data_IF_985673700794
#
_entry.id   IF_985673700794
#
_cell.length_a   1.000
_cell.length_b   1.000
_cell.length_c   1.000
_cell.angle_alpha   90.00
_cell.angle_beta   90.00
_cell.angle_gamma   90.00
#
_symmetry.space_group_name_H-M   'P 1'
#
loop_
_entity.id
_entity.type
_entity.pdbx_description
1 polymer ?
#
# COMPACT_ATOMS: atom_id res chain seq x y z
N UNK A 1 14.15 0.52 -8.39
CA UNK A 1 12.81 0.17 -9.02
C UNK A 1 12.67 1.60 -9.33
N UNK A 2 11.96 1.90 -10.80
CA UNK A 2 11.70 2.87 -11.14
C UNK A 2 10.46 3.61 -10.11
N UNK A 3 10.41 4.72 -9.61
CA UNK A 3 9.62 5.14 -8.84
C UNK A 3 8.17 5.19 -9.85
N UNK A 4 7.24 4.64 -9.29
CA UNK A 4 5.81 4.56 -10.68
C UNK A 4 5.04 5.51 -11.22
N UNK A 5 5.96 5.92 -12.13
CA UNK A 5 4.31 6.57 -12.95
C UNK A 5 3.42 5.81 -12.82
N UNK A 6 2.07 6.30 -12.52
CA UNK A 6 0.70 5.91 -12.26
C UNK A 6 -0.03 5.17 -13.40
N UNK A 7 -0.03 3.83 -13.49
CA UNK A 7 -0.22 3.35 -14.30
C UNK A 7 -1.74 3.70 -15.33
N UNK A 8 -2.19 4.28 -16.42
CA UNK A 8 -3.29 4.61 -17.33
C UNK A 8 -4.43 3.46 -17.11
N UNK A 9 -5.25 4.13 -16.42
CA UNK A 9 -6.64 3.00 -16.57
C UNK A 9 -7.24 2.85 -18.35
N UNK A 10 -7.37 2.12 -18.83
CA UNK A 10 -7.79 2.12 -20.36
C UNK A 10 -9.47 2.84 -20.13
N UNK A 11 -9.58 3.36 -21.57
CA UNK A 11 -10.89 3.40 -21.60
C UNK A 11 -11.95 2.63 -21.57
N UNK A 12 -13.43 3.20 -20.98
CA UNK A 12 -14.31 2.03 -20.63
C UNK A 12 -14.63 1.46 -19.37
N UNK A 13 -14.97 0.64 -19.16
CA UNK A 13 -15.38 -0.07 -18.29
C UNK A 13 -14.19 -0.82 -17.57
N UNK A 14 -13.46 -0.86 -15.87
CA UNK A 14 -12.93 -0.97 -15.34
C UNK A 14 -13.67 -1.52 -14.24
N UNK A 15 -12.82 -2.91 -13.78
CA UNK A 15 -13.05 -3.10 -12.44
C UNK A 15 -11.78 -4.03 -11.86
N UNK A 16 -12.19 -3.51 -10.62
CA UNK A 16 -11.23 -4.47 -9.89
C UNK A 16 -11.84 -5.45 -8.60
N UNK A 17 -10.91 -6.81 -8.61
CA UNK A 17 -11.59 -7.49 -7.59
C UNK A 17 -10.74 -8.46 -7.08
N UNK A 18 -11.02 -9.16 -6.14
CA UNK A 18 -9.80 -10.46 -5.70
C UNK A 18 -11.28 -11.54 -5.35
N UNK A 19 -10.49 -12.61 -5.75
CA UNK A 19 -10.81 -14.20 -5.80
C UNK A 19 -11.89 -14.70 -4.33
N UNK A 20 -10.73 -14.16 -3.03
CA UNK A 20 -11.13 -14.45 -1.79
C UNK A 20 -12.40 -13.65 -1.38
N UNK A 21 -12.72 -12.33 -1.89
CA UNK A 21 -14.03 -11.58 -2.02
C UNK A 21 -15.54 -12.40 -2.69
N UNK A 22 -16.05 -12.63 -1.49
CA UNK A 22 -17.31 -13.39 -2.03
C UNK A 22 -18.16 -12.38 -3.26
N UNK A 23 -17.95 -11.46 -2.43
CA UNK A 23 -19.20 -10.39 -3.41
C UNK A 23 -18.44 -10.34 -5.20
N UNK A 24 -17.22 -10.48 -5.18
CA UNK A 24 -16.40 -10.11 -6.52
C UNK A 24 -16.27 -11.44 -7.06
N UNK A 25 -16.97 -13.24 -6.39
CA UNK A 25 -16.91 -14.33 -6.75
C UNK A 25 -18.48 -14.01 -7.49
N UNK A 26 -19.77 -13.65 -6.46
CA UNK A 26 -20.77 -13.74 -6.95
C UNK A 26 -20.76 -12.37 -8.17
N UNK A 27 -19.96 -10.93 -8.66
CA UNK A 27 -20.65 -10.59 -9.55
C UNK A 27 -19.38 -10.88 -10.88
N UNK A 28 -18.59 -12.16 -10.78
CA UNK A 28 -17.86 -12.45 -11.82
C UNK A 28 -18.63 -13.22 -12.76
N UNK A 29 -19.56 -13.82 -13.21
CA UNK A 29 -20.45 -14.13 -14.28
C UNK A 29 -20.82 -13.00 -14.71
N UNK A 30 -21.41 -11.90 -14.13
CA UNK A 30 -21.71 -10.59 -14.66
C UNK A 30 -20.44 -9.73 -16.11
N UNK A 31 -18.97 -9.76 -15.11
CA UNK A 31 -17.65 -9.17 -15.37
C UNK A 31 -18.00 -9.94 -17.52
N UNK A 32 -18.18 -11.13 -17.80
CA UNK A 32 -18.25 -11.89 -18.98
C UNK A 32 -18.83 -11.13 -20.02
N UNK A 33 -19.55 -10.37 -19.55
CA UNK A 33 -21.19 -10.18 -20.21
C UNK A 33 -20.74 -8.21 -20.62
N UNK A 34 -20.37 -8.02 -19.49
CA UNK A 34 -19.80 -6.12 -19.27
C UNK A 34 -18.85 -5.40 -20.50
N UNK A 35 -17.51 -6.34 -21.28
CA UNK A 35 -16.78 -6.22 -21.93
C UNK A 35 -15.99 -5.35 -20.67
N UNK A 36 -15.81 -5.44 -19.87
CA UNK A 36 -15.14 -4.26 -18.90
C UNK A 36 -13.80 -4.91 -19.03
N UNK A 37 -12.67 -4.23 -18.86
CA UNK A 37 -11.56 -4.41 -18.45
C UNK A 37 -11.13 -5.00 -16.56
N UNK A 38 -10.73 -6.47 -16.55
CA UNK A 38 -10.87 -6.69 -15.14
C UNK A 38 -9.67 -6.51 -14.82
N UNK A 39 -9.15 -5.91 -13.10
CA UNK A 39 -7.90 -6.35 -12.93
C UNK A 39 -7.79 -7.50 -11.68
N UNK A 40 -7.07 -8.28 -11.52
CA UNK A 40 -7.60 -9.48 -10.02
C UNK A 40 -6.33 -9.12 -9.05
N UNK A 41 -6.43 -9.04 -7.95
CA UNK A 41 -5.41 -8.60 -7.13
C UNK A 41 -4.67 -9.67 -6.56
N UNK A 42 -5.30 -11.19 -5.77
CA UNK A 42 -4.35 -12.66 -5.60
C UNK A 42 -4.60 -13.65 -6.26
N UNK A 43 -5.03 -13.70 -7.08
CA UNK A 43 -5.27 -15.35 -8.31
C UNK A 43 -5.41 -14.48 -9.75
N UNK A 44 -4.82 -14.81 -10.02
CA UNK A 44 -4.55 -14.35 -11.86
C UNK A 44 -5.36 -15.59 -12.26
N UNK A 45 -5.84 -16.40 -12.29
CA UNK A 45 -6.84 -17.08 -12.90
C UNK A 45 -8.55 -17.03 -12.62
N UNK A 46 -8.13 -15.52 -11.99
CA UNK A 46 -9.99 -14.93 -11.51
C UNK A 46 -10.21 -14.03 -12.08
N UNK A 47 -10.90 -13.60 -12.54
CA UNK A 47 -12.63 -14.89 -12.87
C UNK A 47 -12.41 -15.31 -13.90
N UNK A 48 -13.02 -16.71 -13.73
CA UNK A 48 -12.99 -18.08 -14.58
C UNK A 48 -13.72 -17.32 -15.78
N UNK A 49 -12.82 -17.84 -16.85
CA UNK A 49 -13.11 -17.32 -18.30
C UNK A 49 -13.39 -15.90 -18.59
N UNK A 50 -12.73 -15.38 -17.77
CA UNK A 50 -12.91 -13.81 -18.42
C UNK A 50 -11.00 -13.23 -18.48
N UNK A 51 -10.57 -12.31 -19.20
CA UNK A 51 -9.68 -12.26 -19.31
C UNK A 51 -9.23 -11.08 -19.22
N UNK A 52 -8.25 -11.31 -17.39
CA UNK A 52 -8.49 -10.57 -16.39
C UNK A 52 -6.55 -10.10 -16.30
N UNK A 53 -6.25 -8.81 -16.46
CA UNK A 53 -4.60 -8.65 -15.67
C UNK A 53 -4.23 -8.54 -14.05
N UNK A 54 -3.30 -9.16 -14.09
CA UNK A 54 -3.44 -9.51 -12.57
C UNK A 54 -2.38 -8.39 -11.86
N UNK A 55 -3.00 -7.75 -11.05
CA UNK A 55 -2.21 -6.72 -10.53
C UNK A 55 -1.32 -7.32 -9.18
N UNK A 56 -0.24 -8.09 -9.45
CA UNK A 56 0.20 -8.82 -8.57
C UNK A 56 0.80 -8.00 -7.59
N UNK A 57 1.55 -6.64 -7.81
CA UNK A 57 2.09 -5.80 -7.39
C UNK A 57 1.19 -4.77 -6.59
N UNK A 58 0.33 -4.72 -6.65
CA UNK A 58 -1.03 -3.66 -6.42
C UNK A 58 -0.70 -2.81 -6.60
N UNK A 59 0.25 -2.17 -8.03
CA UNK A 59 0.26 -0.97 -8.81
C UNK A 59 -0.96 0.01 -9.16
N UNK A 60 -1.70 -0.88 -10.10
CA UNK A 60 -3.21 -0.34 -10.07
C UNK A 60 -3.81 -0.32 -8.94
N UNK A 61 -4.19 -0.46 -7.89
CA UNK A 61 -4.89 -0.63 -6.63
C UNK A 61 -4.54 0.21 -6.09
N UNK A 62 -3.34 0.50 -5.76
CA UNK A 62 -2.52 1.65 -4.85
C UNK A 62 -2.74 2.94 -6.02
N UNK A 63 -2.54 3.05 -6.95
CA UNK A 63 -2.25 4.18 -7.04
C UNK A 63 -3.97 4.99 -8.02
N UNK A 64 -5.09 4.04 -8.11
CA UNK A 64 -6.40 4.52 -8.03
C UNK A 64 -6.97 4.72 -6.86
N UNK A 65 -6.57 4.00 -5.65
CA UNK A 65 -6.89 4.41 -4.26
C UNK A 65 -8.12 3.58 -4.47
N UNK A 66 -8.25 2.18 -4.63
CA UNK A 66 -8.72 1.20 -4.61
C UNK A 66 -8.67 0.40 -3.39
N UNK A 67 -9.93 1.16 -2.59
CA UNK A 67 -9.80 0.82 -1.46
C UNK A 67 -10.81 -0.97 -0.66
N UNK A 68 -11.76 -0.94 -1.79
CA UNK A 68 -12.22 -2.09 -1.91
C UNK A 68 -12.90 -2.90 -2.88
N UNK A 69 -12.95 -3.73 -2.85
CA UNK A 69 -13.43 -4.74 -3.70
C UNK A 69 -14.81 -5.36 -4.16
N UNK A 70 -15.32 -5.54 -5.26
CA UNK A 70 -15.24 -5.03 -6.40
C UNK A 70 -15.44 -3.84 -6.60
N UNK A 71 -14.61 -3.22 -7.25
CA UNK A 71 -14.64 -1.25 -7.30
C UNK A 71 -15.10 -1.81 -8.65
N UNK A 72 -16.16 -0.87 -9.12
CA UNK A 72 -16.47 -0.45 -10.55
C UNK A 72 -16.38 0.90 -11.37
N UNK A 73 -15.58 1.56 -12.04
CA UNK A 73 -15.03 2.67 -12.58
C UNK A 73 -15.04 2.72 -14.08
N UNK A 74 -16.11 4.03 -14.50
CA UNK A 74 -15.86 4.23 -16.16
C UNK A 74 -14.78 5.52 -16.01
N UNK A 75 -14.11 4.99 -17.62
CA UNK A 75 -13.32 5.65 -17.64
C UNK A 75 -12.81 6.06 -19.02
N UNK A 76 -12.58 7.73 -18.91
CA UNK A 76 -12.32 7.96 -20.25
C UNK A 76 -11.17 9.09 -20.38
N UNK A 77 -10.47 8.86 -21.70
CA UNK A 77 -8.77 9.77 -21.36
C UNK A 77 -8.11 9.45 -20.41
N UNK A 78 -7.95 8.23 -19.98
CA UNK A 78 -7.68 7.65 -18.77
C UNK A 78 -7.71 8.56 -17.75
N UNK A 79 -8.70 9.09 -17.15
CA UNK A 79 -9.68 10.26 -16.40
C UNK A 79 -10.86 9.39 -15.61
N UNK A 80 -10.78 8.64 -14.21
CA UNK A 80 -12.02 8.03 -14.00
C UNK A 80 -13.25 9.01 -14.21
N UNK A 81 -14.34 9.06 -14.45
CA UNK A 81 -15.45 9.72 -14.29
C UNK A 81 -16.27 9.32 -13.05
N UNK A 82 -16.31 8.13 -12.90
CA UNK A 82 -17.01 7.76 -11.82
C UNK A 82 -16.95 6.23 -11.09
N UNK A 83 -17.48 5.73 -10.08
CA UNK A 83 -17.18 4.38 -9.43
C UNK A 83 -18.09 4.43 -8.75
N UNK A 84 -18.53 2.55 -8.27
CA UNK A 84 -18.93 2.42 -7.25
C UNK A 84 -18.10 1.18 -6.50
N UNK A 85 -18.62 1.11 -5.36
CA UNK A 85 -17.68 -0.26 -4.60
C UNK A 85 -18.99 -1.25 -4.10
N UNK A 86 -18.40 -2.03 -3.77
CA UNK A 86 -18.92 -3.30 -3.00
C UNK A 86 -20.24 -3.53 -5.17
N UNK A 87 -21.06 -4.31 -4.88
CA UNK A 87 -22.52 -4.51 -5.65
C UNK A 87 -23.96 -3.70 -5.05
N UNK A 88 -23.95 -2.70 -5.99
CA UNK A 88 -25.31 -2.33 -5.76
C UNK A 88 -25.88 -2.26 -7.53
N UNK A 89 -27.17 -2.97 -7.39
CA UNK A 89 -27.41 -3.55 -8.46
C UNK A 89 -28.36 -1.98 -9.20
N UNK A 90 -28.28 -0.78 -8.79
CA UNK A 90 -28.58 0.40 -9.74
C UNK A 90 -27.96 0.83 -9.79
N UNK A 91 -26.93 1.04 -9.08
CA UNK A 91 -25.63 1.45 -9.54
C UNK A 91 -24.62 0.86 -10.42
N UNK A 92 -24.46 -0.42 -10.89
CA UNK A 92 -24.29 -1.06 -11.42
C UNK A 92 -24.89 -1.24 -12.87
N UNK A 93 -26.29 -1.13 -13.12
CA UNK A 93 -26.51 -0.53 -14.35
C UNK A 93 -26.80 0.61 -14.79
N UNK A 94 -26.47 1.67 -13.74
CA UNK A 94 -26.46 3.37 -14.43
C UNK A 94 -25.22 2.97 -14.83
N UNK A 95 -23.68 2.54 -14.27
CA UNK A 95 -22.29 2.57 -14.37
C UNK A 95 -22.01 2.04 -15.86
N UNK A 96 -22.96 0.72 -16.14
CA UNK A 96 -23.07 0.17 -17.44
C UNK A 96 -23.50 0.36 -18.40
N UNK A 97 -24.71 1.41 -18.42
CA UNK A 97 -25.52 1.20 -19.34
C UNK A 97 -26.57 0.23 -19.37
N UNK A 98 -26.63 -0.55 -18.37
CA UNK A 98 -27.03 -2.06 -18.79
C UNK A 98 -28.35 -2.60 -18.07
N UNK A 99 -29.58 -1.60 -18.53
CA UNK A 99 -30.95 -2.30 -18.26
C UNK A 99 -31.28 -3.93 -17.75
N UNK A 100 -31.24 -4.32 -16.23
CA UNK A 100 -31.35 -5.85 -16.39
C UNK A 100 -30.12 -6.54 -15.71
N UNK A 101 -29.08 -6.13 -15.58
CA UNK A 101 -27.53 -6.48 -15.63
C UNK A 101 -27.39 -6.97 -13.77
N UNK A 102 -27.91 -8.31 -13.41
CA UNK A 102 -27.67 -9.16 -12.23
C UNK A 102 -28.98 -8.91 -11.88
N UNK A 103 -30.26 -8.73 -12.22
CA UNK A 103 -31.74 -9.04 -11.87
C UNK A 103 -32.07 -10.47 -11.22
N UNK A 104 -30.68 -11.55 -11.05
CA UNK A 104 -31.37 -12.51 -10.53
C UNK A 104 -30.36 -12.92 -8.89
N UNK A 105 -29.73 -11.68 -8.77
CA UNK A 105 -28.52 -11.20 -7.72
C UNK A 105 -29.42 -10.66 -6.71
N UNK A 106 -29.03 -10.47 -5.63
CA UNK A 106 -29.52 -9.51 -4.26
C UNK A 106 -29.45 -7.90 -4.80
N UNK A 107 -30.27 -7.17 -4.05
CA UNK A 107 -29.83 -5.78 -4.54
C UNK A 107 -29.12 -5.05 -4.32
N UNK A 108 -28.29 -5.31 -3.37
CA UNK A 108 -27.17 -4.67 -2.98
C UNK A 108 -26.34 -5.93 -1.66
N UNK A 109 -24.54 -5.99 -2.00
CA UNK A 109 -23.85 -6.60 -1.31
C UNK A 109 -23.08 -5.44 -0.92
N UNK A 110 -22.41 -5.41 -0.20
CA UNK A 110 -20.78 -5.29 0.35
C UNK A 110 -19.76 -5.52 -0.14
N UNK A 111 -19.01 -4.58 -0.38
CA UNK A 111 -17.42 -5.21 -0.91
C UNK A 111 -16.74 -5.91 0.32
N UNK A 112 -15.12 -6.42 0.15
CA UNK A 112 -14.30 -6.11 1.40
C UNK A 112 -13.37 -5.09 0.60
N UNK A 113 -12.37 -5.44 1.84
CA UNK A 113 -11.00 -4.47 2.01
C UNK A 113 -10.04 -5.07 0.74
N UNK A 114 -9.68 -3.80 -0.06
CA UNK A 114 -8.61 -4.24 -1.13
C UNK A 114 -7.29 -4.69 -0.59
N UNK A 115 -6.62 -5.77 -1.22
CA UNK A 115 -5.32 -5.73 -0.93
C UNK A 115 -4.45 -4.27 -0.52
N UNK A 116 -4.84 -3.44 -1.44
CA UNK A 116 -3.95 -2.32 -1.31
C UNK A 116 -3.77 -1.30 -0.03
N UNK A 117 -4.95 -1.83 0.75
CA UNK A 117 -5.60 -1.26 2.39
C UNK A 117 -4.86 -2.22 3.19
N UNK A 118 -4.46 -3.47 2.86
CA UNK A 118 -4.11 -4.30 4.22
C UNK A 118 -3.35 -3.78 4.97
N UNK A 119 -3.02 -3.98 6.44
CA UNK A 119 -1.80 -3.30 6.79
C UNK A 119 -0.86 -3.75 7.31
N UNK A 120 -1.05 -5.26 6.59
CA UNK A 120 0.61 -5.82 6.39
C UNK A 120 1.10 -5.62 5.12
N UNK A 121 0.70 -4.54 4.17
CA UNK A 121 0.99 -4.74 2.85
C UNK A 121 1.21 -2.90 2.24
N UNK A 122 0.23 -2.27 3.26
CA UNK A 122 0.49 -0.81 2.95
C UNK A 122 1.41 -0.29 3.17
N UNK A 123 2.34 -0.58 3.88
CA UNK A 123 3.44 0.40 4.22
C UNK A 123 4.54 0.04 3.23
N UNK A 124 4.48 -1.35 2.73
CA UNK A 124 5.65 -1.66 1.90
C UNK A 124 4.70 -1.40 0.60
N UNK A 125 3.92 -0.79 -0.09
CA UNK A 125 2.98 0.04 -0.85
C UNK A 125 3.49 1.25 -1.08
N UNK A 126 3.53 1.96 0.29
CA UNK A 126 3.71 3.23 0.47
C UNK A 126 5.35 3.74 0.37
N UNK A 127 6.38 2.57 0.89
CA UNK A 127 7.59 2.70 0.57
C UNK A 127 7.64 2.76 -1.06
N UNK A 128 7.07 2.00 -1.71
CA UNK A 128 7.35 1.40 -3.05
C UNK A 128 6.34 2.43 -3.86
N UNK A 129 5.65 3.45 -3.90
CA UNK A 129 4.51 3.87 -4.72
C UNK A 129 4.39 5.74 -4.04
N UNK A 130 4.48 5.91 -2.53
CA UNK A 130 3.77 6.67 -2.07
C UNK A 130 4.86 8.10 -2.09
N UNK A 131 5.90 7.65 -2.98
CA UNK A 131 7.32 9.02 -2.72
C UNK A 131 7.54 9.16 -1.75
N UNK A 132 8.84 10.13 -1.29
CA UNK A 132 9.90 9.96 -0.58
C UNK A 132 9.30 10.81 0.64
N UNK A 133 8.86 10.49 1.34
CA UNK A 133 8.02 10.98 2.87
C UNK A 133 9.49 11.04 4.05
N UNK A 134 10.63 10.09 3.35
CA UNK A 134 11.48 10.10 4.23
C UNK A 134 12.68 10.85 4.17
N UNK A 135 13.88 11.32 4.62
CA UNK A 135 15.05 12.41 4.29
C UNK A 135 16.02 11.78 4.59
N UNK A 136 16.60 10.36 5.01
CA UNK A 136 17.39 10.15 5.40
C UNK A 136 18.20 9.54 4.36
N UNK A 137 19.91 9.01 4.06
CA UNK A 137 20.26 8.56 3.33
C UNK A 137 19.70 7.27 2.90
N UNK A 138 19.34 6.69 2.05
CA UNK A 138 19.14 5.40 1.68
C UNK A 138 20.51 4.63 1.28
N UNK A 139 20.68 3.31 1.40
CA UNK A 139 21.77 2.81 1.06
C UNK A 139 21.48 1.51 0.59
N UNK A 140 21.59 1.22 -0.83
CA UNK A 140 21.18 0.26 -1.86
C UNK A 140 21.73 -0.98 -1.26
N UNK A 141 21.59 -1.78 -0.94
CA UNK A 141 22.80 -3.54 -1.14
C UNK A 141 22.19 -4.10 -2.37
N UNK A 142 23.28 -5.04 -2.21
CA UNK A 142 23.16 -6.08 -3.83
C UNK A 142 22.39 -7.17 -3.52
N UNK A 143 21.56 -7.87 -4.23
CA UNK A 143 20.64 -9.01 -4.06
C UNK A 143 20.78 -10.10 -3.35
N UNK A 144 22.61 -9.84 -3.47
CA UNK A 144 23.41 -11.36 -2.33
C UNK A 144 23.99 -10.67 -0.84
N UNK A 145 23.80 -9.50 -0.97
CA UNK A 145 24.33 -9.17 0.22
C UNK A 145 23.37 -9.58 1.61
N UNK A 146 24.30 -9.75 2.91
CA UNK A 146 23.45 -10.27 3.77
C UNK A 146 23.46 -8.94 4.47
N UNK A 147 22.01 -8.55 4.64
CA UNK A 147 22.19 -7.16 5.30
C UNK A 147 22.03 -6.67 6.85
N UNK A 148 22.26 -7.55 7.31
CA UNK A 148 22.57 -7.95 9.30
C UNK A 148 23.87 -7.72 9.02
N UNK A 149 24.91 -8.56 7.96
CA UNK A 149 26.34 -8.61 8.02
C UNK A 149 26.65 -6.88 7.60
N UNK A 150 25.94 -6.29 6.54
CA UNK A 150 26.51 -5.22 5.92
C UNK A 150 26.06 -3.90 6.99
N UNK A 151 25.28 -4.38 7.92
CA UNK A 151 24.98 -3.09 8.97
C UNK A 151 25.72 -3.16 10.00
N UNK A 152 26.53 -4.56 10.17
CA UNK A 152 27.88 -4.65 11.54
C UNK A 152 28.82 -4.05 10.53
N UNK A 153 29.37 -4.59 9.59
CA UNK A 153 30.63 -4.33 8.87
C UNK A 153 30.59 -2.45 8.65
N UNK A 154 29.29 -1.85 8.78
CA UNK A 154 29.36 -0.39 8.61
C UNK A 154 29.24 0.29 10.10
N UNK A 155 29.30 -0.41 11.26
CA UNK A 155 29.66 -0.28 12.20
C UNK A 155 28.16 0.47 12.70
N UNK A 156 26.82 -0.17 12.47
CA UNK A 156 25.48 0.56 12.75
C UNK A 156 25.25 -0.20 14.20
N UNK A 157 25.78 -1.51 14.23
CA UNK A 157 25.84 -2.15 15.25
C UNK A 157 26.88 -1.73 16.51
N UNK A 158 26.67 -2.48 18.07
CA UNK A 158 27.13 -2.67 19.10
C UNK A 158 28.25 -3.79 19.20
N UNK A 159 27.77 -4.70 18.19
CA UNK A 159 28.93 -5.97 17.85
C UNK A 159 27.94 -7.38 18.03
N UNK A 160 26.02 -6.84 18.24
CA UNK A 160 24.69 -7.23 18.12
C UNK A 160 24.22 -7.35 16.78
N UNK A 161 23.49 -8.56 16.26
CA UNK A 161 22.83 -8.25 15.25
C UNK A 161 21.62 -7.32 15.22
N UNK A 162 21.39 -6.20 14.15
CA UNK A 162 20.70 -5.38 14.44
C UNK A 162 19.03 -5.65 13.29
N UNK A 163 17.75 -4.75 13.75
CA UNK A 163 16.86 -5.21 12.33
C UNK A 163 17.22 -4.72 11.35
N UNK A 164 17.01 -4.50 9.97
CA UNK A 164 17.51 -3.53 9.04
C UNK A 164 16.49 -2.52 8.96
N UNK A 165 16.61 -0.77 8.91
CA UNK A 165 15.86 0.14 8.97
C UNK A 165 14.95 0.09 8.02
N UNK A 166 14.73 -0.92 6.78
CA UNK A 166 14.35 -0.78 5.80
C UNK A 166 13.26 0.80 5.70
N UNK A 167 12.56 0.80 4.63
CA UNK A 167 11.76 1.99 4.77
C UNK A 167 10.27 1.64 5.08
N UNK A 168 10.10 0.58 4.43
CA UNK A 168 8.66 0.09 4.80
C UNK A 168 8.60 -0.37 6.83
N UNK A 169 9.60 -0.59 7.31
CA UNK A 169 9.63 -0.77 8.85
C UNK A 169 9.15 0.41 9.50
N UNK A 170 10.02 1.38 9.02
CA UNK A 170 10.35 3.04 9.18
C UNK A 170 9.23 3.54 9.02
N UNK A 171 8.59 3.71 8.33
CA UNK A 171 7.02 4.40 7.97
C UNK A 171 6.32 3.50 8.70
N UNK A 172 6.47 2.12 9.12
CA UNK A 172 5.16 1.76 10.05
C UNK A 172 5.58 2.38 11.52
N UNK A 173 7.29 2.07 11.94
CA UNK A 173 7.58 2.55 13.33
C UNK A 173 6.66 4.39 13.30
N UNK A 174 6.66 4.95 12.53
CA UNK A 174 6.07 6.58 12.67
C UNK A 174 4.92 6.52 12.81
N UNK A 175 4.13 5.55 12.90
CA UNK A 175 2.75 5.60 13.21
C UNK A 175 2.72 5.40 14.48
N UNK A 176 3.97 5.45 15.06
CA UNK A 176 3.48 5.42 16.91
C UNK A 176 3.54 6.66 17.39
N UNK A 177 3.70 7.84 16.72
CA UNK A 177 3.65 9.04 16.95
C UNK A 177 3.34 10.09 16.32
N UNK A 178 2.20 11.23 16.34
CA UNK A 178 1.91 12.06 16.16
C UNK A 178 2.23 13.23 15.62
N UNK A 179 3.93 13.10 15.53
CA UNK A 179 4.83 14.29 15.50
C UNK A 179 5.48 14.32 13.95
N UNK A 180 5.59 15.36 13.15
CA UNK A 180 6.21 15.34 11.94
C UNK A 180 7.64 14.28 11.95
N UNK A 181 7.74 13.38 10.48
CA UNK A 181 9.08 12.88 10.67
C UNK A 181 10.15 14.02 10.47
N UNK A 182 10.24 14.93 10.17
CA UNK A 182 11.47 16.40 10.68
C UNK A 182 11.25 17.13 11.48
N UNK A 183 10.19 16.89 12.36
CA UNK A 183 10.37 17.77 13.85
C UNK A 183 11.55 17.08 14.40
N UNK A 184 12.42 18.19 14.79
CA UNK A 184 13.64 18.27 15.52
C UNK A 184 13.60 17.84 17.11
N UNK A 185 14.24 16.77 17.79
CA UNK A 185 13.68 16.45 18.89
C UNK A 185 15.29 16.81 19.61
N UNK A 186 16.04 16.52 19.16
CA UNK A 186 17.65 16.93 20.06
C UNK A 186 18.66 17.41 19.02
N UNK A 187 19.43 17.74 19.54
CA UNK A 187 20.84 18.32 18.86
C UNK A 187 22.06 17.51 19.64
N UNK A 188 22.40 15.90 19.39
CA UNK A 188 23.13 14.89 19.86
C UNK A 188 24.26 15.39 20.15
N UNK A 189 25.25 15.61 21.07
CA UNK A 189 27.06 15.33 21.38
C UNK A 189 27.17 14.08 20.74
N UNK A 190 28.52 14.00 20.10
CA UNK A 190 29.43 14.80 19.83
C UNK A 190 29.52 15.62 18.57
N UNK A 191 28.61 15.10 17.55
CA UNK A 191 28.43 15.27 16.21
C UNK A 191 27.83 16.86 16.03
N UNK A 192 26.96 17.24 17.17
CA UNK A 192 25.80 18.17 17.11
C UNK A 192 25.25 18.38 15.92
N UNK A 193 24.30 17.22 15.41
CA UNK A 193 23.79 17.08 14.44
C UNK A 193 22.22 16.87 14.80
N UNK A 194 21.34 17.72 14.13
CA UNK A 194 19.73 17.39 14.36
C UNK A 194 19.40 16.12 14.60
N UNK A 195 18.91 15.36 15.13
CA UNK A 195 18.07 14.40 15.64
C UNK A 195 16.88 14.53 15.25
N UNK A 196 16.23 14.11 14.31
CA UNK A 196 14.89 14.12 14.15
C UNK A 196 13.67 13.08 14.41
N UNK A 197 12.88 12.98 14.17
CA UNK A 197 11.73 11.95 14.49
C UNK A 197 12.12 10.91 13.90
N UNK A 198 12.12 10.99 12.61
CA UNK A 198 12.91 10.11 11.30
C UNK A 198 14.34 9.17 11.84
N UNK A 199 14.79 9.91 12.29
CA UNK A 199 16.32 9.31 12.35
C UNK A 199 16.24 8.33 13.91
N UNK A 200 15.17 9.42 14.83
CA UNK A 200 15.15 8.30 16.12
C UNK A 200 13.91 6.90 15.66
N UNK A 201 13.54 7.05 14.50
CA UNK A 201 12.29 6.42 14.03
C UNK A 201 13.34 4.77 13.71
N UNK A 202 14.54 5.51 12.91
CA UNK A 202 15.44 4.60 12.54
C UNK A 202 16.15 3.85 13.32
N UNK A 203 16.75 4.57 14.01
CA UNK A 203 17.33 3.51 15.39
C UNK A 203 16.55 2.84 16.14
N UNK A 204 15.18 3.13 16.68
CA UNK A 204 14.02 2.27 17.68
C UNK A 204 13.19 1.22 16.41
N UNK A 205 13.69 1.28 15.36
CA UNK A 205 13.82 -0.12 14.17
C UNK A 205 15.08 -0.71 14.23
N UNK A 206 16.00 -0.19 14.23
CA UNK A 206 17.41 -1.15 14.76
C UNK A 206 17.19 -1.75 16.10
N UNK A 207 16.71 -1.47 16.99
CA UNK A 207 17.33 -1.58 18.24
C UNK A 207 15.65 -2.68 18.49
N UNK A 208 14.80 -2.74 17.29
CA UNK A 208 13.61 -3.86 17.39
C UNK A 208 12.52 -3.58 18.18
N UNK A 209 12.08 -2.32 18.58
CA UNK A 209 11.35 -1.63 19.06
C UNK A 209 9.96 -1.65 18.08
N UNK A 210 8.82 -1.55 18.46
CA UNK A 210 7.41 -1.83 18.25
C UNK A 210 6.82 -0.35 17.95
N UNK A 211 6.14 0.21 17.02
CA UNK A 211 5.74 1.61 17.07
C UNK A 211 5.30 2.20 18.12
N UNK A 212 4.62 1.68 19.15
CA UNK A 212 4.06 2.02 20.67
C UNK A 212 5.15 2.11 21.42
N UNK A 213 6.68 1.67 21.26
CA UNK A 213 7.56 2.61 21.82
C UNK A 213 8.18 3.71 21.34
N UNK A 214 7.40 4.11 20.27
CA UNK A 214 8.66 5.63 19.72
C UNK A 214 8.13 6.42 20.35
N UNK A 215 7.29 6.92 20.81
CA UNK A 215 6.93 7.83 22.13
C UNK A 215 7.59 8.01 23.44
N UNK A 216 7.97 6.78 23.71
CA UNK A 216 8.74 6.60 24.72
C UNK A 216 10.40 6.82 24.36
N UNK A 217 11.00 6.68 23.03
CA UNK A 217 11.94 6.59 22.74
C UNK A 217 12.55 7.94 22.40
N UNK A 218 11.44 9.29 22.15
CA UNK A 218 11.46 9.97 21.85
C UNK A 218 11.39 10.79 23.05
N UNK A 219 10.87 10.65 24.05
CA UNK A 219 10.77 11.59 25.14
C UNK A 219 12.18 11.18 26.14
N UNK A 220 12.66 10.19 26.24
CA UNK A 220 13.52 10.03 26.68
C UNK A 220 15.36 10.52 26.19
N UNK A 221 15.49 10.54 24.23
CA UNK A 221 16.05 11.35 23.98
C UNK A 221 16.07 12.89 24.16
N UNK A 222 14.83 13.59 24.62
CA UNK A 222 14.68 14.44 25.10
C UNK A 222 15.13 14.91 26.32
N UNK A 223 15.45 13.96 26.58
CA UNK A 223 15.25 14.20 28.66
C UNK A 223 16.86 14.23 28.66
N UNK A 224 17.53 13.32 27.89
CA UNK A 224 19.16 13.09 27.94
C UNK A 224 19.94 14.01 27.23
N UNK A 225 19.42 15.07 26.63
CA UNK A 225 20.36 16.34 25.44
C UNK A 225 19.75 17.55 26.13
#
# INVERSE_FOLDING_TARGET
MSRGVAPILPDGLVVVVKRECETCRMVAPLLAEMGATVYTQDDPAFPEGVAAIHDADLAVSWHHEIETVPTLMRVAGGQELERTVGWSRTDWQRITGRPGLGDDLPVMRPGCGSMSVDPDVEYRLAARFGGSALHSRRIELADLDDDIEAMFERGFSDGLPVVPPTEERVLRMLTGTTRAPQDVVAVVPPDLVELTVEKVAVNAVMAGCLPEHLPWVIAAVEAVC
#
